data_IF_524370248399
#
_entry.id   IF_524370248399
#
_cell.length_a   1.000
_cell.length_b   1.000
_cell.length_c   1.000
_cell.angle_alpha   90.00
_cell.angle_beta   90.00
_cell.angle_gamma   90.00
#
_symmetry.space_group_name_H-M   'P 1'
#
loop_
_entity.id
_entity.type
_entity.pdbx_description
1 polymer ?
#
# COMPACT_ATOMS: atom_id res chain seq x y z
N UNK A 1 16.71 -0.44 -1.04
CA UNK A 1 15.05 -1.27 -0.92
C UNK A 1 14.84 -1.27 -3.10
N UNK A 2 14.54 -2.72 -3.59
CA UNK A 2 13.98 -2.29 -4.29
C UNK A 2 12.43 -2.72 -4.91
N UNK A 3 11.50 -2.23 -5.50
CA UNK A 3 9.61 -2.58 -5.57
C UNK A 3 9.82 -2.80 -6.61
N UNK A 4 8.61 -4.42 -6.66
CA UNK A 4 8.41 -4.59 -8.00
C UNK A 4 6.68 -4.98 -8.01
N UNK A 5 6.34 -4.72 -9.15
CA UNK A 5 4.59 -5.11 -8.83
C UNK A 5 4.40 -6.00 -10.22
N UNK A 6 2.90 -6.59 -10.21
CA UNK A 6 2.60 -6.71 -11.66
C UNK A 6 1.45 -5.64 -11.97
N UNK A 7 2.26 -4.66 -11.78
CA UNK A 7 1.63 -2.90 -12.01
C UNK A 7 -0.17 -2.92 -12.82
N UNK A 8 -0.46 -3.40 -13.61
CA UNK A 8 -1.69 -3.68 -13.90
C UNK A 8 -2.73 -4.19 -12.69
N UNK A 9 -2.42 -5.19 -12.38
CA UNK A 9 -2.84 -5.66 -11.08
C UNK A 9 -3.35 -5.26 -9.96
N UNK A 10 -1.77 -4.57 -9.60
CA UNK A 10 -1.77 -3.53 -8.41
C UNK A 10 -2.85 -2.14 -8.32
N UNK A 11 -2.89 -1.89 -9.50
CA UNK A 11 -3.94 -0.57 -9.67
C UNK A 11 -5.02 -0.99 -9.91
N UNK A 12 -5.76 -2.08 -10.61
CA UNK A 12 -6.72 -2.16 -10.24
C UNK A 12 -7.36 -3.04 -8.53
N UNK A 13 -6.67 -3.18 -8.15
CA UNK A 13 -6.45 -3.93 -6.63
C UNK A 13 -6.40 -2.77 -5.88
N UNK A 14 -5.81 -1.99 -5.83
CA UNK A 14 -5.57 -0.46 -5.00
C UNK A 14 -6.74 0.37 -5.02
N UNK A 15 -7.07 0.15 -6.39
CA UNK A 15 -8.92 1.16 -6.87
C UNK A 15 -10.04 0.17 -6.30
N UNK A 16 -9.88 -0.81 -6.17
CA UNK A 16 -10.60 -1.28 -5.46
C UNK A 16 -10.92 -1.50 -4.36
N UNK A 17 -9.74 -1.81 -3.45
CA UNK A 17 -9.72 -1.15 -2.23
C UNK A 17 -10.30 0.06 -1.71
N UNK A 18 -9.90 1.32 -2.42
CA UNK A 18 -10.60 2.85 -2.09
C UNK A 18 -11.61 2.29 -2.17
N UNK A 19 -12.24 1.78 -3.32
CA UNK A 19 -13.72 1.56 -3.84
C UNK A 19 -14.62 1.41 -2.42
N UNK A 20 -14.34 -0.27 -1.72
CA UNK A 20 -14.67 -1.14 -0.98
C UNK A 20 -14.56 -0.26 0.42
N UNK A 21 -12.99 0.42 0.64
CA UNK A 21 -13.35 1.24 2.01
C UNK A 21 -13.95 2.44 1.86
N UNK A 22 -14.71 3.32 0.94
CA UNK A 22 -14.99 4.55 0.70
C UNK A 22 -16.56 4.21 1.36
N UNK A 23 -16.80 2.93 0.43
CA UNK A 23 -18.64 2.43 1.27
C UNK A 23 -18.14 1.95 2.39
N UNK A 24 -17.61 1.18 2.84
CA UNK A 24 -17.74 0.79 3.85
C UNK A 24 -17.76 1.49 5.34
N UNK A 25 -17.02 2.31 5.41
CA UNK A 25 -16.47 3.06 6.39
C UNK A 25 -17.21 4.82 6.25
N UNK A 26 -18.11 4.93 4.88
CA UNK A 26 -18.72 5.95 4.48
C UNK A 26 -17.56 7.59 4.43
N UNK A 27 -16.54 7.23 3.78
CA UNK A 27 -15.56 7.95 3.79
C UNK A 27 -15.94 9.09 2.36
N UNK A 28 -15.31 10.33 2.57
CA UNK A 28 -15.09 11.40 1.19
C UNK A 28 -14.41 10.83 0.27
N UNK A 29 -13.60 10.06 0.80
CA UNK A 29 -12.74 9.36 -0.66
C UNK A 29 -11.07 8.66 0.20
N UNK A 30 -10.35 8.20 -0.73
CA UNK A 30 -9.29 7.22 -0.22
C UNK A 30 -8.00 7.61 -1.61
N UNK A 31 -6.96 7.91 -1.65
CA UNK A 31 -5.96 7.86 -2.27
C UNK A 31 -4.88 7.02 -2.05
N UNK A 32 -4.44 5.90 -2.50
CA UNK A 32 -2.95 5.12 -2.53
C UNK A 32 -2.44 5.35 -3.32
N UNK A 33 -1.00 5.70 -3.19
CA UNK A 33 0.30 5.51 -3.90
C UNK A 33 1.55 5.01 -2.84
N UNK A 34 1.93 3.75 -4.31
CA UNK A 34 2.99 2.64 -3.67
C UNK A 34 4.23 3.35 -4.94
N UNK A 35 5.52 3.93 -4.48
CA UNK A 35 6.41 3.78 -5.30
C UNK A 35 7.02 2.01 -5.85
N UNK A 36 7.57 2.26 -6.90
CA UNK A 36 7.84 1.19 -7.67
C UNK A 36 9.19 1.38 -7.69
N UNK A 37 10.30 0.17 -8.04
CA UNK A 37 11.56 0.57 -8.18
C UNK A 37 12.61 0.82 -6.81
N UNK A 38 13.32 1.46 -6.69
CA UNK A 38 14.59 1.67 -5.65
C UNK A 38 14.18 3.02 -5.03
N UNK A 39 13.82 2.31 -3.77
CA UNK A 39 13.47 3.15 -2.34
C UNK A 39 14.85 3.50 -1.56
N UNK A 40 15.36 4.73 -1.56
CA UNK A 40 16.21 4.63 -0.29
C UNK A 40 16.01 4.18 1.30
N UNK A 41 17.17 3.77 1.44
CA UNK A 41 16.53 3.80 3.25
C UNK A 41 16.09 4.81 3.95
N UNK A 42 15.12 5.07 4.89
CA UNK A 42 14.19 5.75 5.37
C UNK A 42 13.60 6.86 4.54
N UNK A 43 13.39 6.37 3.30
CA UNK A 43 12.61 7.26 2.46
C UNK A 43 11.13 6.18 2.73
N UNK A 44 9.91 7.12 2.08
CA UNK A 44 8.57 6.56 2.35
C UNK A 44 8.03 5.75 1.06
N UNK A 45 7.82 4.40 1.04
CA UNK A 45 7.56 3.55 0.10
C UNK A 45 6.05 3.83 -0.46
N UNK A 46 5.16 4.40 0.94
CA UNK A 46 4.08 4.22 0.53
C UNK A 46 3.05 5.42 0.87
N UNK A 47 1.93 6.41 0.52
CA UNK A 47 1.56 6.79 1.32
C UNK A 47 0.18 6.85 1.15
N UNK A 48 -0.92 6.96 2.00
CA UNK A 48 -2.33 6.63 2.18
C UNK A 48 -3.16 7.44 2.69
N UNK A 49 -4.08 8.52 1.71
CA UNK A 49 -4.79 9.84 2.09
C UNK A 49 -6.35 8.87 2.46
N UNK A 50 -6.63 8.87 3.77
CA UNK A 50 -8.38 9.17 3.89
C UNK A 50 -8.58 10.59 4.21
N UNK A 51 -9.98 10.84 3.84
CA UNK A 51 -10.93 11.68 3.74
C UNK A 51 -12.33 11.52 4.73
N UNK A 52 -13.31 11.98 5.48
CA UNK A 52 -14.46 11.20 6.25
C UNK A 52 -15.09 12.75 7.01
N UNK A 53 -16.17 12.53 7.34
CA UNK A 53 -17.03 13.61 7.60
C UNK A 53 -16.61 13.85 9.26
N UNK A 54 -16.03 12.32 9.96
CA UNK A 54 -15.58 11.99 11.17
C UNK A 54 -14.02 11.30 11.35
N UNK A 55 -13.33 11.48 12.38
CA UNK A 55 -12.21 11.12 12.62
C UNK A 55 -11.89 9.55 12.61
N UNK A 56 -12.54 9.08 13.57
CA UNK A 56 -12.67 7.92 13.75
C UNK A 56 -12.53 7.20 12.24
N UNK A 57 -13.98 6.98 11.16
CA UNK A 57 -13.99 6.71 10.18
C UNK A 57 -12.42 6.46 9.02
N UNK A 58 -12.21 8.08 9.49
CA UNK A 58 -11.45 7.99 8.50
C UNK A 58 -9.58 7.20 9.01
N UNK A 59 -9.37 7.24 10.56
CA UNK A 59 -8.20 6.53 11.41
C UNK A 59 -8.42 5.33 11.14
N UNK A 60 -9.29 4.29 11.00
CA UNK A 60 -10.20 3.06 10.98
C UNK A 60 -9.90 2.50 9.34
N UNK A 61 -10.50 3.13 8.83
CA UNK A 61 -10.26 3.02 7.54
C UNK A 61 -8.55 3.00 6.99
N UNK A 62 -7.82 4.34 7.46
CA UNK A 62 -6.48 4.10 6.92
C UNK A 62 -5.57 3.27 7.44
N UNK A 63 -6.38 2.29 9.00
CA UNK A 63 -5.05 1.41 9.31
C UNK A 63 -5.98 0.18 8.38
N UNK A 64 -7.00 0.22 8.24
CA UNK A 64 -7.50 -1.33 7.17
C UNK A 64 -7.19 -1.13 5.75
N UNK A 65 -6.74 -0.03 5.19
CA UNK A 65 -5.81 0.39 3.90
C UNK A 65 -4.57 -0.24 4.28
N UNK A 66 -3.94 0.17 4.72
CA UNK A 66 -2.24 -0.46 5.29
C UNK A 66 -2.52 -1.84 5.37
N UNK A 67 -2.68 -2.62 6.36
CA UNK A 67 -2.75 -4.19 6.51
C UNK A 67 -3.32 -4.86 5.00
N UNK A 68 -4.42 -4.37 4.72
CA UNK A 68 -5.18 -5.07 3.51
C UNK A 68 -3.96 -4.75 2.28
N UNK A 69 -2.98 -4.27 1.91
CA UNK A 69 -2.30 -3.69 0.65
C UNK A 69 -1.20 -4.16 0.84
N UNK A 70 -0.75 -4.81 2.56
CA UNK A 70 0.57 -5.70 2.65
C UNK A 70 0.23 -6.96 2.70
N UNK A 71 -1.14 -7.40 2.86
CA UNK A 71 -1.41 -8.82 2.77
C UNK A 71 -1.89 -9.19 1.58
N UNK A 72 -2.85 -8.49 0.47
CA UNK A 72 -3.62 -8.57 -0.73
C UNK A 72 -2.95 -8.14 -1.97
N UNK A 73 -2.32 -6.84 -1.67
CA UNK A 73 -1.47 -6.94 -2.92
C UNK A 73 -0.55 -7.14 -3.72
N UNK A 74 -0.16 -7.54 -4.56
CA UNK A 74 1.26 -8.04 -5.47
C UNK A 74 2.56 -7.31 -5.30
N UNK A 75 2.40 -6.83 -4.29
CA UNK A 75 4.03 -5.83 -3.89
C UNK A 75 5.13 -6.49 -3.56
N UNK A 76 6.45 -6.70 -4.41
CA UNK A 76 7.55 -7.08 -4.16
C UNK A 76 8.43 -6.25 -3.32
N UNK A 77 9.20 -6.58 -2.28
CA UNK A 77 10.05 -5.63 -1.64
C UNK A 77 11.20 -7.01 -1.96
N UNK A 78 12.57 -6.48 -2.91
CA UNK A 78 13.69 -7.22 -2.58
C UNK A 78 14.63 -6.24 -1.85
N UNK A 79 15.45 -7.04 -0.86
CA UNK A 79 16.20 -6.55 -0.30
C UNK A 79 17.92 -6.66 -0.77
N UNK A 80 18.85 -5.70 -1.59
CA UNK A 80 19.60 -5.85 -1.79
C UNK A 80 20.71 -5.43 -0.72
N UNK A 81 21.60 -6.74 -0.50
CA UNK A 81 22.93 -6.41 0.67
C UNK A 81 24.22 -6.77 -0.17
N UNK A 82 25.27 -5.92 0.51
CA UNK A 82 26.29 -5.85 -0.10
C UNK A 82 27.25 -7.02 -1.12
N UNK A 83 26.66 -7.91 -0.59
CA UNK A 83 27.11 -9.30 -0.81
C UNK A 83 26.40 -10.28 -1.64
N UNK A 84 24.48 -9.66 -1.47
CA UNK A 84 24.02 -10.92 -2.28
C UNK A 84 22.49 -10.13 -2.36
N UNK A 85 21.96 -10.79 -3.58
CA UNK A 85 20.19 -10.63 -3.37
C UNK A 85 19.38 -11.81 -2.94
N UNK A 86 18.44 -11.29 -1.66
CA UNK A 86 17.43 -12.15 -1.05
C UNK A 86 16.11 -11.44 -1.72
N UNK A 87 15.17 -12.68 -1.90
CA UNK A 87 13.83 -12.12 -2.38
C UNK A 87 12.84 -12.69 -1.02
N UNK A 88 12.49 -11.79 -0.10
CA UNK A 88 11.49 -11.62 0.52
C UNK A 88 9.86 -11.83 0.12
N UNK A 89 9.28 -12.60 0.04
CA UNK A 89 7.51 -12.59 -0.03
C UNK A 89 7.12 -13.01 1.31
N UNK A 90 5.79 -11.92 1.13
CA UNK A 90 4.90 -10.95 1.54
C UNK A 90 5.40 -11.40 3.28
N UNK A 91 4.69 -9.98 3.96
CA UNK A 91 4.18 -9.67 5.42
C UNK A 91 5.48 -9.19 5.98
N UNK A 92 5.90 -7.49 5.87
CA UNK A 92 5.69 -6.96 6.80
C UNK A 92 4.85 -5.66 7.12
#
# INVERSE_FOLDING_TARGET
LEYEAFEEMAEEMLERLAAELTERHGLCGVAVHHRLGRVEIGEASVVIAVSAPHRSAALDACREAIETLKTSIPLWKKEVYAGGEEWIGRGS
#
